data_IF_563773712807
#
_entry.id   IF_563773712807
#
_cell.length_a   1.000
_cell.length_b   1.000
_cell.length_c   1.000
_cell.angle_alpha   90.00
_cell.angle_beta   90.00
_cell.angle_gamma   90.00
#
_symmetry.space_group_name_H-M   'P 1'
#
loop_
_entity.id
_entity.type
_entity.pdbx_description
1 polymer ?
#
# COMPACT_ATOMS: atom_id res chain seq x y z
N UNK A 1 -62.59 -10.05 -24.39
CA UNK A 1 -61.92 -9.23 -23.65
C UNK A 1 -61.17 -8.58 -24.99
N UNK A 2 -61.33 -7.62 -25.94
CA UNK A 2 -60.58 -7.27 -26.97
C UNK A 2 -59.07 -7.14 -26.89
N UNK A 3 -57.82 -7.11 -27.75
CA UNK A 3 -56.75 -7.36 -27.80
C UNK A 3 -56.75 -5.66 -27.73
N UNK A 4 -56.84 -4.97 -28.28
CA UNK A 4 -57.52 -3.56 -28.29
C UNK A 4 -57.37 -2.68 -27.33
N UNK A 5 -58.26 -3.39 -26.22
CA UNK A 5 -58.65 -3.02 -24.90
C UNK A 5 -57.48 -2.68 -24.22
N UNK A 6 -56.88 -4.28 -24.20
CA UNK A 6 -55.56 -3.86 -23.13
C UNK A 6 -54.78 -3.45 -23.97
N UNK A 7 -54.61 -2.96 -25.29
CA UNK A 7 -53.09 -2.11 -25.16
C UNK A 7 -53.61 -0.66 -25.17
N UNK A 8 -54.91 -0.15 -25.51
CA UNK A 8 -54.63 1.11 -24.77
C UNK A 8 -55.05 1.07 -22.70
N UNK A 9 -55.38 0.33 -22.26
CA UNK A 9 -54.90 -0.01 -21.02
C UNK A 9 -53.34 -0.06 -20.56
N UNK A 10 -52.62 -0.70 -21.82
CA UNK A 10 -51.33 -0.62 -21.02
C UNK A 10 -50.73 0.53 -21.59
N UNK A 11 -51.60 1.45 -22.76
CA UNK A 11 -50.89 3.00 -22.69
C UNK A 11 -51.15 4.04 -22.15
N UNK A 12 -52.31 3.89 -20.99
CA UNK A 12 -52.33 4.33 -19.77
C UNK A 12 -51.83 4.21 -18.66
N UNK A 13 -51.25 3.23 -18.31
CA UNK A 13 -49.98 3.26 -17.12
C UNK A 13 -49.19 3.39 -17.58
N UNK A 14 -48.77 3.77 -18.44
CA UNK A 14 -47.22 4.54 -18.85
C UNK A 14 -47.26 6.24 -19.04
N UNK A 15 -48.31 6.90 -19.16
CA UNK A 15 -48.32 8.18 -19.32
C UNK A 15 -48.46 8.55 -17.78
N UNK A 16 -48.09 8.03 -16.55
CA UNK A 16 -48.00 8.63 -15.23
C UNK A 16 -46.66 9.33 -14.62
N UNK A 17 -45.60 8.64 -15.68
CA UNK A 17 -43.90 9.34 -15.51
C UNK A 17 -44.28 10.66 -15.30
N UNK A 18 -44.60 12.18 -14.42
CA UNK A 18 -44.45 13.08 -14.52
C UNK A 18 -43.27 13.50 -14.67
N UNK A 19 -42.48 13.96 -15.64
CA UNK A 19 -41.10 14.69 -15.68
C UNK A 19 -41.41 16.28 -15.54
N UNK A 20 -42.06 16.84 -14.57
CA UNK A 20 -42.40 17.90 -14.66
C UNK A 20 -41.07 18.16 -13.83
N UNK A 21 -40.45 19.88 -13.62
CA UNK A 21 -39.60 19.89 -13.19
C UNK A 21 -40.23 20.48 -11.98
N UNK A 22 -41.33 20.08 -11.84
CA UNK A 22 -42.07 20.75 -10.21
C UNK A 22 -41.97 19.63 -9.16
N UNK A 23 -41.70 18.16 -9.81
CA UNK A 23 -41.93 17.12 -8.90
C UNK A 23 -40.78 17.37 -7.87
N UNK A 24 -41.39 17.16 -6.62
CA UNK A 24 -40.78 17.50 -5.44
C UNK A 24 -39.89 15.92 -4.94
N UNK A 25 -40.43 14.98 -6.00
CA UNK A 25 -39.03 13.77 -5.86
C UNK A 25 -37.39 13.98 -6.73
N UNK A 26 -37.81 15.14 -7.34
CA UNK A 26 -36.62 15.44 -7.53
C UNK A 26 -35.94 16.94 -7.91
N UNK A 27 -36.62 17.77 -6.69
CA UNK A 27 -36.00 19.17 -6.51
C UNK A 27 -35.00 18.79 -5.45
N UNK A 28 -33.75 19.12 -6.11
CA UNK A 28 -32.59 19.49 -5.39
C UNK A 28 -33.09 20.18 -3.99
N UNK A 29 -32.65 19.52 -2.89
CA UNK A 29 -33.10 20.12 -1.95
C UNK A 29 -32.76 21.86 -1.99
N UNK A 30 -33.96 22.39 -1.77
CA UNK A 30 -33.86 23.83 -1.59
C UNK A 30 -33.09 23.96 -0.81
N UNK A 31 -31.40 24.59 -1.16
CA UNK A 31 -30.63 25.78 0.23
C UNK A 31 -31.17 26.26 0.98
N UNK A 32 -31.71 25.70 2.09
CA UNK A 32 -32.13 26.50 3.58
C UNK A 32 -30.87 27.04 3.87
N UNK A 33 -31.07 28.25 3.73
CA UNK A 33 -29.47 29.27 4.24
C UNK A 33 -29.50 28.54 5.69
N UNK A 34 -28.20 28.10 6.17
CA UNK A 34 -27.52 27.33 7.11
C UNK A 34 -27.39 28.30 8.56
N UNK A 35 -28.25 29.85 7.80
CA UNK A 35 -27.63 30.60 9.20
C UNK A 35 -29.05 30.92 10.00
N UNK A 36 -30.30 30.34 10.01
CA UNK A 36 -31.52 30.46 10.01
C UNK A 36 -31.93 30.01 11.05
N UNK A 37 -31.62 28.77 11.42
CA UNK A 37 -31.70 27.31 12.65
C UNK A 37 -30.68 27.64 13.97
N UNK A 38 -31.20 27.79 14.99
CA UNK A 38 -30.59 27.86 16.19
C UNK A 38 -30.39 26.70 16.84
N UNK A 39 -30.91 25.57 15.95
CA UNK A 39 -30.79 24.29 16.64
C UNK A 39 -30.01 23.46 15.74
N UNK A 40 -29.25 23.94 14.44
CA UNK A 40 -29.00 23.09 13.38
C UNK A 40 -27.48 22.82 14.10
N UNK A 41 -27.28 21.73 14.55
CA UNK A 41 -26.04 21.10 15.20
C UNK A 41 -25.33 20.20 13.51
N UNK A 42 -24.68 20.62 12.82
CA UNK A 42 -24.02 20.41 11.82
C UNK A 42 -23.47 18.76 12.99
N UNK A 43 -23.55 17.30 12.25
CA UNK A 43 -23.47 16.32 13.09
C UNK A 43 -22.25 15.70 12.41
N UNK A 44 -22.35 16.48 10.96
CA UNK A 44 -21.35 15.62 10.70
C UNK A 44 -20.22 17.18 10.04
N UNK A 45 -19.26 17.43 10.73
CA UNK A 45 -18.57 18.38 10.21
C UNK A 45 -17.79 17.74 8.88
N UNK A 46 -17.63 18.24 7.86
CA UNK A 46 -16.75 18.08 6.74
C UNK A 46 -15.19 18.39 7.31
N UNK A 47 -14.43 16.91 7.64
CA UNK A 47 -13.41 17.47 8.00
C UNK A 47 -12.60 17.58 7.43
N UNK A 48 -11.96 19.16 7.85
CA UNK A 48 -11.22 19.50 6.52
C UNK A 48 -9.52 19.34 6.79
N UNK A 49 -9.92 18.72 5.05
CA UNK A 49 -8.38 17.88 4.88
C UNK A 49 -7.64 19.10 5.03
N UNK A 50 -5.61 18.32 5.02
CA UNK A 50 -4.84 19.05 5.70
C UNK A 50 -4.12 19.67 4.26
N UNK A 51 -5.03 20.51 3.86
CA UNK A 51 -4.52 21.28 2.29
C UNK A 51 -3.88 22.66 2.18
N UNK A 52 -3.33 22.79 3.49
CA UNK A 52 -2.15 23.92 3.33
C UNK A 52 -0.64 24.05 3.94
N UNK A 53 0.09 24.86 3.82
CA UNK A 53 1.43 24.44 4.33
C UNK A 53 1.03 25.04 6.19
N UNK A 54 1.87 24.15 6.91
CA UNK A 54 2.46 24.57 7.99
C UNK A 54 3.96 24.49 8.64
N UNK A 55 4.11 25.50 9.25
CA UNK A 55 5.51 25.80 9.78
C UNK A 55 6.70 25.21 8.30
N UNK A 56 6.34 25.54 7.24
CA UNK A 56 6.78 25.61 6.17
C UNK A 56 8.90 25.69 6.07
N UNK A 57 9.06 26.73 6.74
CA UNK A 57 10.12 27.46 7.23
C UNK A 57 11.18 26.30 8.09
N UNK A 58 10.22 25.72 8.93
CA UNK A 58 11.38 24.94 10.28
C UNK A 58 12.11 23.69 9.37
N UNK A 59 13.34 23.70 9.87
CA UNK A 59 14.32 23.11 9.40
C UNK A 59 14.16 21.53 10.22
N UNK A 60 14.18 20.88 9.74
CA UNK A 60 13.95 19.23 10.36
C UNK A 60 15.06 18.61 10.38
N UNK A 61 16.01 18.58 11.59
CA UNK A 61 17.19 18.28 11.62
C UNK A 61 17.17 16.85 12.39
N UNK A 62 18.28 15.17 11.24
CA UNK A 62 18.20 14.54 11.65
C UNK A 62 19.04 13.83 11.98
N UNK A 63 19.28 13.09 12.67
CA UNK A 63 20.40 12.31 13.61
C UNK A 63 20.74 11.40 12.42
N UNK A 64 22.20 10.55 12.77
CA UNK A 64 22.85 9.89 11.84
C UNK A 64 21.71 8.74 10.94
N UNK A 65 22.74 8.45 9.90
CA UNK A 65 22.01 7.09 9.13
C UNK A 65 22.27 6.06 9.43
N UNK A 66 21.19 5.02 9.42
CA UNK A 66 21.11 3.59 10.09
C UNK A 66 20.99 2.30 9.13
N UNK A 67 21.17 2.83 8.05
CA UNK A 67 20.62 1.77 7.13
C UNK A 67 20.96 1.99 5.68
N UNK A 68 21.79 0.88 4.75
CA UNK A 68 22.51 0.84 3.82
C UNK A 68 21.29 0.40 2.77
N UNK A 69 20.54 -0.12 3.24
CA UNK A 69 19.65 -1.11 1.63
C UNK A 69 18.10 -1.12 2.51
N UNK A 70 17.47 -1.31 1.19
CA UNK A 70 15.84 -1.50 2.06
C UNK A 70 16.02 -2.96 2.06
N UNK A 71 15.15 -2.98 3.04
CA UNK A 71 15.93 -4.32 4.04
C UNK A 71 14.78 -5.86 3.18
N UNK A 72 15.82 -6.65 2.72
CA UNK A 72 15.80 -8.23 2.61
C UNK A 72 14.67 -8.52 3.37
N UNK A 73 14.69 -8.66 4.65
CA UNK A 73 14.25 -8.80 6.53
C UNK A 73 13.40 -7.58 6.74
N UNK A 74 12.56 -7.67 6.17
CA UNK A 74 11.75 -6.28 6.97
C UNK A 74 11.04 -6.83 7.75
N UNK A 75 11.03 -7.20 9.20
CA UNK A 75 9.44 -7.33 10.33
C UNK A 75 8.84 -6.46 10.35
N UNK A 76 9.96 -4.96 10.51
CA UNK A 76 8.64 -3.84 10.58
C UNK A 76 8.41 -2.98 9.59
N UNK A 77 8.34 -3.17 8.29
CA UNK A 77 8.27 -2.33 7.00
C UNK A 77 8.41 -1.38 7.05
N UNK A 78 9.69 -0.92 8.21
CA UNK A 78 10.43 0.47 8.53
C UNK A 78 11.78 0.51 7.42
N UNK A 79 11.69 1.38 6.22
CA UNK A 79 13.87 1.61 6.04
C UNK A 79 14.21 2.44 6.96
N UNK A 80 13.87 3.22 7.39
CA UNK A 80 14.06 4.50 8.11
C UNK A 80 14.75 5.99 6.93
N UNK A 81 16.15 5.47 7.00
CA UNK A 81 16.84 6.74 6.74
C UNK A 81 17.66 5.69 5.71
N UNK A 82 18.00 6.40 4.71
CA UNK A 82 18.94 5.36 4.12
C UNK A 82 19.95 5.86 3.19
N UNK A 83 20.84 5.14 3.29
CA UNK A 83 22.57 5.93 2.78
C UNK A 83 22.57 5.96 1.25
N UNK A 84 21.98 7.08 0.89
CA UNK A 84 21.06 7.30 -0.87
C UNK A 84 21.49 8.56 -1.11
N UNK A 85 22.37 9.43 -1.41
CA UNK A 85 23.10 10.47 -2.22
C UNK A 85 23.02 10.46 -3.67
N UNK A 86 22.40 9.76 -4.35
CA UNK A 86 22.61 9.35 -5.97
C UNK A 86 22.20 10.32 -6.57
N UNK A 87 23.04 10.34 -7.48
CA UNK A 87 22.73 11.37 -8.91
C UNK A 87 21.46 11.45 -9.22
N UNK A 88 21.23 10.13 -9.82
CA UNK A 88 20.23 9.52 -10.27
C UNK A 88 20.73 9.56 -11.89
N UNK A 89 21.54 9.13 -12.21
CA UNK A 89 22.12 8.71 -13.65
C UNK A 89 21.73 6.85 -13.89
N UNK A 90 20.76 6.78 -14.83
CA UNK A 90 20.53 5.49 -15.25
C UNK A 90 21.50 4.97 -15.36
N UNK A 91 22.03 3.73 -14.54
CA UNK A 91 22.98 2.28 -15.06
C UNK A 91 22.50 1.29 -15.64
N UNK A 92 21.63 0.66 -14.79
CA UNK A 92 21.06 -0.08 -15.71
C UNK A 92 19.28 -0.87 -15.70
N UNK A 93 18.84 -1.65 -16.81
CA UNK A 93 17.67 -2.13 -17.14
C UNK A 93 17.65 -3.43 -16.86
N UNK A 94 16.48 -4.00 -15.98
CA UNK A 94 16.07 -5.51 -16.26
C UNK A 94 14.94 -5.55 -16.93
N UNK A 95 15.26 -6.09 -17.87
CA UNK A 95 13.88 -6.14 -18.65
C UNK A 95 13.19 -7.83 -18.52
N UNK A 96 11.68 -7.27 -18.51
CA UNK A 96 10.56 -8.29 -18.30
C UNK A 96 9.31 -8.02 -19.32
N UNK A 97 8.69 -9.23 -19.37
CA UNK A 97 7.50 -9.08 -20.23
C UNK A 97 5.98 -7.89 -19.48
N UNK A 98 5.76 -7.04 -20.20
CA UNK A 98 5.04 -6.34 -19.96
C UNK A 98 3.92 -7.04 -19.08
N UNK A 99 3.55 -6.32 -17.59
CA UNK A 99 2.59 -6.55 -16.50
C UNK A 99 1.24 -5.67 -17.08
N UNK A 100 0.45 -6.03 -17.69
CA UNK A 100 -1.00 -5.51 -18.23
C UNK A 100 -1.45 -4.42 -17.44
N UNK A 101 -1.95 -4.81 -15.81
CA UNK A 101 -2.47 -4.51 -14.77
C UNK A 101 -1.80 -3.63 -14.05
N UNK A 102 -0.20 -3.28 -14.16
CA UNK A 102 0.98 -2.72 -13.31
C UNK A 102 0.09 -1.60 -12.15
N UNK A 103 -0.96 -1.12 -13.06
CA UNK A 103 -1.19 -0.25 -12.03
C UNK A 103 -1.82 -0.06 -11.15
N UNK A 104 -2.09 -1.41 -11.09
CA UNK A 104 -3.76 -1.41 -9.94
C UNK A 104 -2.90 -2.59 -8.91
N UNK A 105 -1.57 -2.46 -8.84
CA UNK A 105 -1.03 -3.44 -7.83
C UNK A 105 0.55 -2.38 -7.66
N UNK A 106 0.86 -2.86 -6.27
CA UNK A 106 2.12 -1.90 -6.09
C UNK A 106 3.32 -3.28 -5.70
N UNK A 107 4.25 -3.50 -6.84
CA UNK A 107 5.44 -4.59 -6.96
C UNK A 107 6.37 -4.72 -5.70
N UNK A 108 6.39 -5.53 -5.29
CA UNK A 108 8.03 -5.38 -4.64
C UNK A 108 9.21 -6.39 -5.08
N UNK A 109 10.49 -5.69 -5.23
CA UNK A 109 11.13 -6.51 -5.18
C UNK A 109 11.44 -7.40 -4.26
N UNK A 110 12.20 -8.40 -4.56
CA UNK A 110 13.04 -9.28 -3.66
C UNK A 110 14.32 -9.26 -4.10
N UNK A 111 15.29 -9.08 -2.85
CA UNK A 111 16.60 -8.64 -3.10
C UNK A 111 17.13 -10.08 -2.60
N UNK A 112 18.42 -10.44 -3.15
CA UNK A 112 19.02 -11.70 -2.47
C UNK A 112 20.39 -11.30 -2.93
N UNK A 113 21.34 -10.86 -1.88
CA UNK A 113 22.30 -9.93 -2.10
C UNK A 113 22.57 -8.99 -2.54
N UNK A 114 23.28 -9.17 -3.97
CA UNK A 114 23.39 -8.14 -5.01
C UNK A 114 22.55 -8.48 -6.15
N UNK A 115 21.68 -9.31 -5.95
CA UNK A 115 20.96 -10.07 -7.04
C UNK A 115 19.52 -9.56 -6.85
N UNK A 116 18.61 -9.55 -7.74
CA UNK A 116 17.37 -9.68 -7.93
C UNK A 116 16.09 -10.15 -8.27
N UNK A 117 15.43 -10.76 -7.86
CA UNK A 117 14.07 -11.80 -8.68
C UNK A 117 13.27 -10.81 -8.74
N UNK A 118 12.36 -10.81 -9.63
CA UNK A 118 10.86 -10.46 -10.07
C UNK A 118 10.23 -11.02 -11.05
N UNK A 119 9.43 -10.75 -11.54
CA UNK A 119 8.26 -11.80 -12.73
C UNK A 119 7.60 -10.77 -13.51
N UNK A 120 6.84 -12.14 -14.75
CA UNK A 120 6.29 -11.20 -15.49
C UNK A 120 5.38 -11.26 -15.72
N UNK A 121 4.45 -10.89 -16.62
CA UNK A 121 2.90 -11.11 -16.76
C UNK A 121 2.13 -12.43 -17.22
N UNK A 122 2.63 -13.49 -17.07
CA UNK A 122 2.67 -14.54 -17.21
C UNK A 122 3.15 -15.66 -15.91
N UNK A 123 3.61 -15.27 -14.92
CA UNK A 123 4.27 -15.61 -13.57
C UNK A 123 5.03 -15.96 -13.83
N UNK A 124 6.29 -15.74 -14.49
CA UNK A 124 7.46 -16.28 -14.78
C UNK A 124 8.53 -15.46 -13.57
N UNK A 125 9.34 -16.38 -12.72
CA UNK A 125 10.08 -15.48 -11.90
C UNK A 125 11.82 -15.49 -12.31
N UNK A 126 12.08 -14.52 -12.88
CA UNK A 126 13.49 -14.41 -12.99
C UNK A 126 14.31 -13.45 -12.38
N UNK A 127 15.44 -14.12 -12.18
CA UNK A 127 17.08 -13.39 -11.08
C UNK A 127 17.63 -13.05 -11.97
N UNK A 128 18.19 -11.95 -11.37
CA UNK A 128 18.94 -10.92 -12.61
C UNK A 128 20.15 -10.62 -11.89
N UNK A 129 21.40 -10.39 -12.17
CA UNK A 129 22.53 -10.01 -11.89
C UNK A 129 22.78 -8.62 -11.65
N UNK A 130 23.70 -7.70 -10.42
CA UNK A 130 23.56 -6.37 -10.44
C UNK A 130 23.97 -5.69 -11.68
N UNK A 131 24.33 -6.61 -12.60
CA UNK A 131 24.56 -6.01 -14.22
C UNK A 131 23.47 -5.91 -14.89
N UNK A 132 22.22 -6.54 -14.60
CA UNK A 132 21.28 -6.86 -15.50
C UNK A 132 21.06 -7.78 -16.54
N UNK A 133 22.10 -8.50 -16.18
CA UNK A 133 21.94 -10.37 -16.77
C UNK A 133 21.08 -10.82 -16.04
N UNK A 134 20.29 -11.92 -16.86
CA UNK A 134 19.63 -12.73 -16.43
C UNK A 134 20.30 -13.95 -16.17
N UNK A 135 20.29 -14.39 -14.42
CA UNK A 135 20.75 -16.10 -13.75
C UNK A 135 19.91 -17.11 -14.54
N UNK A 136 18.61 -16.57 -14.25
CA UNK A 136 17.58 -17.48 -14.53
C UNK A 136 16.47 -17.58 -14.51
N UNK A 137 15.41 -17.99 -14.86
CA UNK A 137 13.67 -17.88 -15.22
C UNK A 137 13.05 -19.19 -15.44
N UNK A 138 11.80 -19.05 -14.41
CA UNK A 138 11.23 -20.86 -14.20
C UNK A 138 10.18 -20.22 -14.29
N UNK A 139 9.13 -20.94 -15.02
CA UNK A 139 7.62 -20.80 -14.78
C UNK A 139 7.03 -22.22 -14.11
N UNK A 140 6.07 -22.15 -12.96
CA UNK A 140 5.51 -23.18 -12.53
C UNK A 140 4.10 -23.17 -12.40
N UNK A 141 3.43 -22.21 -13.69
CA UNK A 141 2.02 -22.48 -13.81
C UNK A 141 1.71 -23.18 -15.59
N UNK A 142 0.62 -23.49 -14.94
CA UNK A 142 0.44 -24.54 -16.36
C UNK A 142 -0.33 -23.23 -17.46
N UNK A 143 -0.80 -23.83 -18.59
CA UNK A 143 -0.91 -22.87 -19.67
C UNK A 143 -2.64 -22.26 -19.49
N UNK A 144 -3.39 -22.62 -19.15
CA UNK A 144 -4.51 -22.21 -17.78
C UNK A 144 -4.22 -20.74 -17.19
N UNK A 145 -3.26 -21.15 -16.11
CA UNK A 145 -3.07 -20.34 -15.29
C UNK A 145 -2.17 -18.99 -15.58
N UNK A 146 -1.66 -19.52 -17.00
CA UNK A 146 -0.41 -18.54 -17.32
C UNK A 146 -1.69 -17.28 -17.97
N UNK A 147 -3.08 -17.69 -18.31
CA UNK A 147 -3.85 -16.49 -18.87
C UNK A 147 -4.72 -15.74 -17.87
N UNK A 148 -4.63 -16.49 -17.02
CA UNK A 148 -4.98 -15.41 -15.73
C UNK A 148 -4.08 -14.20 -14.93
N UNK A 149 -2.82 -14.53 -15.27
CA UNK A 149 -1.91 -13.51 -15.25
C UNK A 149 -1.44 -13.08 -13.80
N UNK A 150 -1.22 -14.51 -13.47
CA UNK A 150 -0.81 -13.98 -11.44
C UNK A 150 0.29 -12.85 -11.37
N UNK A 151 -0.02 -12.38 -10.77
CA UNK A 151 0.35 -11.72 -10.04
C UNK A 151 1.01 -11.71 -8.21
N UNK A 152 2.42 -11.96 -8.59
CA UNK A 152 3.27 -12.88 -7.39
C UNK A 152 3.62 -11.53 -6.47
N UNK A 153 3.45 -12.07 -5.03
CA UNK A 153 4.42 -11.81 -3.97
C UNK A 153 5.29 -12.26 -3.24
N UNK A 154 6.64 -11.99 -3.20
CA UNK A 154 7.54 -12.52 -2.49
C UNK A 154 8.03 -12.51 -1.33
N UNK A 155 8.53 -13.57 -0.63
CA UNK A 155 9.92 -13.59 0.61
C UNK A 155 10.37 -14.38 0.42
N UNK A 156 11.86 -13.85 0.89
CA UNK A 156 12.71 -15.05 0.80
C UNK A 156 13.99 -14.69 2.29
N UNK A 157 14.16 -16.23 2.98
CA UNK A 157 15.25 -15.81 3.63
C UNK A 157 16.89 -16.10 3.39
N UNK A 158 17.33 -16.08 1.92
CA UNK A 158 18.43 -15.75 1.65
C UNK A 158 18.36 -17.17 1.05
N UNK A 159 17.75 -18.49 1.38
CA UNK A 159 18.16 -19.51 0.44
C UNK A 159 16.73 -19.82 -0.33
N UNK A 160 15.85 -19.52 0.61
CA UNK A 160 14.27 -20.58 0.19
C UNK A 160 13.40 -19.10 -0.43
N UNK A 161 12.72 -19.01 -1.36
CA UNK A 161 11.85 -17.82 -2.08
C UNK A 161 10.50 -18.48 -2.44
N UNK A 162 9.98 -17.88 -1.26
CA UNK A 162 8.55 -17.84 -0.90
C UNK A 162 7.40 -17.28 -2.16
N UNK A 163 6.81 -17.87 -3.17
CA UNK A 163 5.96 -16.93 -3.82
C UNK A 163 4.38 -17.50 -3.68
N UNK A 164 3.32 -16.23 -3.18
CA UNK A 164 1.88 -16.45 -2.90
C UNK A 164 1.47 -15.66 -4.31
N UNK A 165 0.56 -16.16 -4.74
CA UNK A 165 -0.30 -15.58 -5.92
C UNK A 165 -2.13 -14.71 -5.47
N UNK A 166 -1.93 -13.78 -6.59
CA UNK A 166 -3.85 -13.75 -6.36
C UNK A 166 -4.90 -14.54 -7.32
N UNK A 167 -4.18 -15.87 -7.84
CA UNK A 167 -5.07 -17.19 -8.49
C UNK A 167 -4.98 -18.34 -7.25
N UNK A 168 -4.84 -18.04 -6.03
CA UNK A 168 -4.81 -19.03 -4.46
C UNK A 168 -3.61 -20.17 -4.63
N UNK A 169 -2.39 -20.19 -5.62
CA UNK A 169 -1.37 -20.89 -5.75
C UNK A 169 -0.02 -20.50 -5.04
N UNK A 170 0.30 -20.97 -4.21
CA UNK A 170 1.36 -20.45 -3.13
C UNK A 170 2.88 -21.91 -3.67
N UNK A 171 3.83 -21.37 -3.70
CA UNK A 171 5.16 -22.32 -3.66
C UNK A 171 6.11 -21.49 -3.38
N UNK A 172 7.60 -22.68 -3.39
CA UNK A 172 9.09 -22.40 -2.68
C UNK A 172 9.80 -22.83 -3.64
N UNK A 173 10.63 -21.67 -4.02
CA UNK A 173 11.86 -22.15 -4.58
C UNK A 173 13.26 -22.07 -3.68
N UNK A 174 14.06 -22.62 -4.22
CA UNK A 174 15.27 -22.40 -4.10
C UNK A 174 16.14 -21.46 -5.22
N UNK A 175 15.86 -20.22 -3.87
CA UNK A 175 16.45 -18.80 -4.80
C UNK A 175 17.84 -18.87 -5.31
N UNK A 176 18.92 -19.73 -5.60
CA UNK A 176 20.02 -19.40 -6.03
C UNK A 176 19.92 -20.54 -7.30
N UNK A 177 18.71 -21.38 -7.63
CA UNK A 177 18.66 -22.36 -8.88
C UNK A 177 17.29 -22.08 -9.10
N UNK A 178 16.43 -21.57 -8.83
CA UNK A 178 15.03 -21.32 -8.81
C UNK A 178 14.35 -23.11 -9.15
N UNK A 179 15.04 -24.07 -8.87
CA UNK A 179 14.37 -25.18 -8.57
C UNK A 179 13.08 -24.99 -7.77
N UNK A 180 12.29 -25.82 -7.41
CA UNK A 180 11.11 -25.71 -7.24
C UNK A 180 11.08 -26.76 -5.83
N UNK A 181 11.04 -26.52 -4.43
CA UNK A 181 10.51 -27.09 -3.09
C UNK A 181 9.50 -28.06 -3.11
N UNK A 182 8.18 -26.96 -3.28
CA UNK A 182 7.07 -27.63 -3.36
C UNK A 182 6.25 -26.59 -3.69
N UNK A 183 5.09 -26.78 -3.99
CA UNK A 183 3.92 -26.30 -4.73
C UNK A 183 2.12 -26.72 -3.84
N UNK A 184 1.37 -25.63 -3.69
CA UNK A 184 0.39 -25.97 -3.02
C UNK A 184 -0.53 -24.92 -3.64
N UNK A 185 -2.23 -25.40 -3.43
CA UNK A 185 -2.81 -24.19 -3.55
C UNK A 185 -4.08 -23.92 -2.40
N UNK A 186 -4.30 -22.90 -2.01
CA UNK A 186 -5.10 -22.44 -1.14
C UNK A 186 -6.90 -22.40 -2.01
N UNK A 187 -7.33 -22.26 -0.91
CA UNK A 187 -8.95 -22.14 -1.29
C UNK A 187 -9.55 -20.60 -1.66
N UNK A 188 -8.63 -19.64 -0.85
CA UNK A 188 -8.62 -18.23 -1.65
C UNK A 188 -7.25 -18.17 -2.12
N UNK A 189 -7.84 -17.14 -3.29
CA UNK A 189 -6.61 -16.10 -3.50
C UNK A 189 -5.77 -15.18 -2.43
N UNK A 190 -4.40 -14.80 -2.37
CA UNK A 190 -3.77 -14.08 -1.71
C UNK A 190 -3.68 -12.51 -1.95
N UNK A 191 -3.93 -11.61 -0.95
CA UNK A 191 -3.67 -10.11 -0.99
C UNK A 191 -3.26 -9.37 0.26
N UNK A 192 -1.80 -10.14 0.71
CA UNK A 192 -0.59 -9.75 1.67
C UNK A 192 0.60 -9.78 0.91
N UNK A 193 1.22 -9.30 2.07
CA UNK A 193 2.98 -9.54 2.42
C UNK A 193 2.90 -10.47 2.87
N UNK A 194 3.91 -10.95 1.90
CA UNK A 194 4.33 -12.37 3.10
C UNK A 194 5.58 -12.02 3.80
N UNK A 195 5.57 -12.41 5.10
CA UNK A 195 6.72 -12.48 5.86
C UNK A 195 7.32 -13.75 6.48
N UNK A 196 8.23 -14.03 6.44
CA UNK A 196 9.31 -15.47 6.93
C UNK A 196 9.59 -15.06 8.23
N UNK A 197 9.67 -16.01 8.67
CA UNK A 197 10.12 -15.48 10.62
C UNK A 197 10.45 -17.11 10.76
N UNK A 198 11.82 -17.39 10.94
CA UNK A 198 12.23 -18.65 11.48
C UNK A 198 11.82 -19.69 10.41
N UNK A 199 11.37 -20.94 10.64
CA UNK A 199 10.90 -22.21 9.96
C UNK A 199 9.59 -21.75 9.36
N UNK A 200 8.82 -21.08 9.45
CA UNK A 200 7.12 -20.47 8.94
C UNK A 200 7.13 -19.19 7.84
N UNK A 201 6.18 -19.07 7.41
CA UNK A 201 5.64 -18.02 6.70
C UNK A 201 4.35 -17.58 6.82
N UNK A 202 3.56 -16.31 7.08
CA UNK A 202 2.65 -16.16 7.33
C UNK A 202 2.08 -15.01 6.14
N UNK A 203 0.84 -14.99 6.04
CA UNK A 203 0.38 -14.48 4.71
C UNK A 203 -0.90 -14.31 5.25
N UNK A 204 -1.81 -12.99 4.39
CA UNK A 204 -3.78 -13.31 4.69
C UNK A 204 -4.27 -13.59 3.57
N UNK A 205 -4.97 -13.85 2.75
CA UNK A 205 -6.15 -14.12 2.11
C UNK A 205 -6.97 -13.57 1.40
N UNK A 206 -7.63 -13.58 0.73
CA UNK A 206 -9.01 -12.55 0.43
C UNK A 206 -10.24 -13.08 1.51
N UNK A 207 -10.15 -14.03 2.32
CA UNK A 207 -11.10 -14.72 2.66
C UNK A 207 -10.95 -13.67 4.41
N UNK A 208 -9.75 -12.79 5.21
CA UNK A 208 -9.11 -12.03 5.59
C UNK A 208 -9.18 -13.17 6.90
N UNK A 209 -8.14 -14.57 6.53
CA UNK A 209 -7.99 -15.38 6.95
C UNK A 209 -6.55 -15.36 7.07
N UNK A 210 -5.62 -14.93 8.34
CA UNK A 210 -4.59 -14.97 8.42
C UNK A 210 -3.86 -16.39 8.71
N UNK A 211 -3.01 -17.00 7.88
CA UNK A 211 -2.49 -18.11 7.63
C UNK A 211 -0.86 -18.37 8.33
N UNK A 212 -0.14 -19.74 8.60
CA UNK A 212 0.51 -19.81 9.25
C UNK A 212 1.18 -21.02 8.48
N UNK A 213 1.85 -21.17 7.61
CA UNK A 213 2.54 -22.21 6.90
C UNK A 213 3.61 -22.70 7.07
N UNK A 214 4.26 -23.66 7.18
CA UNK A 214 5.50 -24.31 7.16
C UNK A 214 6.55 -24.01 5.93
N UNK A 215 7.45 -23.42 6.42
CA UNK A 215 8.55 -23.21 5.16
C UNK A 215 9.42 -24.35 4.47
N UNK A 216 9.08 -25.26 4.84
CA UNK A 216 9.91 -26.77 4.60
C UNK A 216 9.13 -27.41 3.42
N UNK A 217 7.36 -27.03 3.49
CA UNK A 217 6.95 -28.39 3.15
C UNK A 217 5.54 -27.27 2.73
N UNK A 218 5.04 -26.12 3.38
CA UNK A 218 4.28 -25.30 2.68
C UNK A 218 2.72 -25.83 3.80
N UNK A 219 2.87 -26.68 4.27
CA UNK A 219 1.73 -27.37 5.29
C UNK A 219 1.44 -26.31 5.68
N UNK A 220 0.40 -25.81 6.16
CA UNK A 220 -0.63 -25.04 7.42
C UNK A 220 -0.84 -25.77 8.61
N UNK A 221 0.16 -24.71 9.64
CA UNK A 221 0.38 -25.64 10.74
C UNK A 221 -0.91 -24.39 11.62
N UNK A 222 -1.44 -23.26 11.30
CA UNK A 222 -2.48 -22.84 11.90
C UNK A 222 -3.13 -21.79 11.08
N UNK A 223 -4.16 -21.28 11.10
CA UNK A 223 -5.28 -20.09 10.56
C UNK A 223 -5.94 -19.36 11.54
N UNK A 224 -6.31 -18.02 11.48
CA UNK A 224 -7.16 -17.25 12.10
C UNK A 224 -7.84 -16.23 10.79
N UNK A 225 -9.14 -16.44 11.37
CA UNK A 225 -10.08 -15.83 10.64
C UNK A 225 -10.61 -14.77 11.46
N UNK A 226 -10.18 -13.65 10.56
CA UNK A 226 -10.69 -11.97 11.50
C UNK A 226 -12.27 -12.07 10.78
N UNK A 227 -13.11 -10.65 11.26
CA UNK A 227 -14.31 -10.34 10.21
C UNK A 227 -14.88 -10.83 8.91
N UNK A 228 -15.80 -11.43 8.80
CA UNK A 228 -16.63 -11.58 7.60
C UNK A 228 -17.54 -10.22 6.75
N UNK A 229 -16.54 -9.75 6.36
CA UNK A 229 -16.78 -8.45 5.80
C UNK A 229 -17.54 -8.96 3.69
N UNK A 230 -18.43 -9.05 3.48
CA UNK A 230 -18.83 -9.12 2.29
C UNK A 230 -18.09 -8.25 1.29
N UNK A 231 -17.70 -7.15 1.75
CA UNK A 231 -16.93 -6.01 0.94
C UNK A 231 -15.77 -5.62 1.74
N UNK A 232 -14.73 -6.33 0.55
CA UNK A 232 -13.27 -6.14 0.61
C UNK A 232 -12.74 -4.87 0.01
N UNK A 233 -11.24 -4.34 0.74
CA UNK A 233 -10.24 -4.04 0.14
C UNK A 233 -9.56 -4.23 -0.62
N UNK A 234 -9.37 -3.64 -2.05
CA UNK A 234 -8.51 -4.34 -2.73
C UNK A 234 -6.93 -4.12 -3.30
N UNK A 235 -6.52 -3.14 -1.61
CA UNK A 235 -5.13 -2.63 -1.12
C UNK A 235 -4.80 -4.14 -1.06
N UNK A 236 -3.48 -4.10 -1.32
CA UNK A 236 -2.68 -5.14 -0.47
C UNK A 236 -2.46 -4.60 0.72
N UNK A 237 -2.89 -6.06 1.74
CA UNK A 237 -2.95 -6.03 3.06
C UNK A 237 -1.13 -6.25 3.50
N UNK A 238 -0.90 -5.28 4.77
CA UNK A 238 -0.09 -5.12 5.33
C UNK A 238 0.11 -6.21 6.96
N UNK A 239 1.35 -6.51 7.21
CA UNK A 239 1.61 -7.16 8.45
C UNK A 239 3.24 -6.72 8.76
N UNK A 240 3.29 -6.59 9.96
CA UNK A 240 4.31 -6.54 10.94
C UNK A 240 4.63 -7.56 11.88
N UNK A 241 6.00 -7.89 12.41
CA UNK A 241 6.26 -8.96 13.27
C UNK A 241 7.44 -8.44 14.60
N UNK A 242 6.71 -8.54 15.80
CA UNK A 242 7.76 -8.19 16.96
C UNK A 242 7.38 -9.33 17.85
N UNK A 243 8.78 -9.37 18.44
CA UNK A 243 9.25 -10.80 18.84
C UNK A 243 8.34 -12.13 17.99
N UNK A 244 7.52 -12.48 19.48
CA UNK A 244 6.54 -13.50 18.73
C UNK A 244 5.42 -13.29 18.71
N UNK A 245 5.09 -11.83 18.24
CA UNK A 245 4.02 -11.34 17.61
C UNK A 245 3.53 -11.22 16.46
N UNK A 246 2.55 -11.24 15.77
CA UNK A 246 2.37 -10.94 14.65
C UNK A 246 1.34 -10.24 14.36
N UNK A 247 1.31 -8.59 13.99
CA UNK A 247 0.08 -7.34 14.35
C UNK A 247 -0.09 -7.60 12.34
N UNK A 248 -1.35 -7.47 12.03
CA UNK A 248 -1.69 -7.37 10.60
C UNK A 248 -3.58 -6.70 10.92
N UNK A 249 -3.35 -6.25 9.42
CA UNK A 249 -4.59 -5.23 9.35
C UNK A 249 -5.40 -5.94 8.07
N UNK A 250 -7.20 -6.23 8.48
CA UNK A 250 -8.12 -7.10 7.71
C UNK A 250 -8.53 -5.78 6.44
N UNK A 251 -9.09 -6.37 5.52
CA UNK A 251 -9.58 -5.53 4.37
C UNK A 251 -10.54 -4.70 5.16
N UNK A 252 -11.13 -4.67 6.04
CA UNK A 252 -12.25 -3.68 6.52
C UNK A 252 -11.22 -2.45 7.31
N UNK A 253 -10.08 -2.95 7.79
CA UNK A 253 -9.12 -1.38 8.48
C UNK A 253 -8.82 -1.84 10.06
N UNK A 254 -9.22 -3.11 10.58
CA UNK A 254 -9.10 -3.72 11.59
C UNK A 254 -7.64 -4.24 12.24
N UNK A 255 -6.97 -3.76 12.95
CA UNK A 255 -5.50 -4.01 13.33
C UNK A 255 -5.67 -5.77 14.40
N UNK A 256 -5.07 -6.77 13.77
CA UNK A 256 -5.16 -7.57 15.26
C UNK A 256 -3.89 -8.05 15.57
N UNK A 257 -3.70 -8.69 16.67
CA UNK A 257 -2.35 -9.19 17.26
C UNK A 257 -2.15 -10.75 17.44
N UNK A 258 -1.60 -11.61 16.90
CA UNK A 258 -1.29 -12.95 17.08
C UNK A 258 -0.53 -13.69 17.74
N UNK A 259 -0.64 -14.45 18.42
CA UNK A 259 0.77 -15.31 18.98
C UNK A 259 1.21 -16.00 17.55
N UNK A 260 2.75 -16.26 17.16
CA UNK A 260 3.21 -16.48 15.76
C UNK A 260 3.09 -18.57 16.11
N UNK A 261 3.17 -18.83 17.53
CA UNK A 261 3.66 -20.62 17.66
C UNK A 261 2.08 -21.09 17.30
N UNK A 262 1.21 -20.50 18.38
CA UNK A 262 -0.56 -20.97 18.76
C UNK A 262 -1.05 -20.29 17.69
N UNK A 263 -1.25 -19.05 16.91
CA UNK A 263 -1.80 -18.57 16.45
C UNK A 263 -3.25 -17.76 17.05
N UNK A 264 -3.22 -17.87 18.38
CA UNK A 264 -4.18 -17.25 19.74
C UNK A 264 -4.56 -15.84 18.79
N UNK A 265 -5.40 -15.06 19.13
CA UNK A 265 -5.73 -14.24 18.67
C UNK A 265 -5.49 -13.09 20.42
N UNK A 266 -4.73 -12.26 20.55
CA UNK A 266 -4.27 -11.33 21.35
C UNK A 266 -5.34 -10.69 21.95
N UNK A 267 -5.12 -9.80 21.00
CA UNK A 267 -6.45 -8.57 20.91
C UNK A 267 -6.63 -8.07 19.47
N UNK A 268 -7.67 -7.71 19.12
CA UNK A 268 -8.04 -6.72 17.98
C UNK A 268 -8.77 -5.35 18.05
N UNK A 269 -8.59 -4.55 16.96
CA UNK A 269 -9.01 -2.76 17.31
C UNK A 269 -9.45 -2.75 16.41
N UNK A 270 -10.80 -2.39 16.37
CA UNK A 270 -11.22 -1.36 15.07
C UNK A 270 -10.87 -0.07 14.61
N UNK A 271 -10.89 -0.02 13.36
CA UNK A 271 -10.17 1.79 13.08
C UNK A 271 -11.22 2.06 12.53
N UNK A 272 -12.46 1.92 11.91
CA UNK A 272 -13.75 2.01 11.35
C UNK A 272 -14.93 1.89 12.14
N UNK A 273 -15.24 2.87 11.93
CA UNK A 273 -16.93 3.10 12.71
C UNK A 273 -18.14 1.99 12.25
N UNK A 274 -18.31 1.52 12.49
CA UNK A 274 -19.50 1.28 11.93
C UNK A 274 -20.54 1.20 11.18
N UNK A 275 -20.64 2.29 10.90
CA UNK A 275 -21.36 3.32 9.86
C UNK A 275 -20.50 3.62 8.63
N UNK A 276 -19.49 2.98 8.64
CA UNK A 276 -18.44 3.07 7.21
C UNK A 276 -18.49 2.00 6.47
N UNK A 277 -18.70 0.79 7.18
CA UNK A 277 -18.84 -0.77 6.41
C UNK A 277 -19.13 -0.61 5.09
N UNK A 278 -19.71 0.28 4.43
CA UNK A 278 -20.52 0.58 3.01
C UNK A 278 -19.47 1.01 2.35
N UNK A 279 -18.86 1.76 2.87
CA UNK A 279 -17.61 2.86 2.45
C UNK A 279 -16.34 1.49 2.51
N UNK A 280 -16.04 0.95 2.82
CA UNK A 280 -15.17 -0.39 2.67
C UNK A 280 -13.89 -0.74 1.67
N UNK A 281 -15.19 -0.84 0.53
CA UNK A 281 -14.72 -1.12 -0.80
C UNK A 281 -13.44 0.21 -0.97
N UNK A 282 -13.79 1.46 -0.64
CA UNK A 282 -12.94 2.56 -1.37
C UNK A 282 -12.08 2.74 -0.09
N UNK A 283 -11.75 1.79 0.93
CA UNK A 283 -10.82 2.07 2.26
C UNK A 283 -9.04 2.03 1.96
N UNK A 284 -8.82 2.86 1.33
CA UNK A 284 -7.14 2.42 1.53
C UNK A 284 -6.39 2.82 2.35
N UNK A 285 -5.23 1.87 2.98
CA UNK A 285 -5.18 1.74 4.21
C UNK A 285 -3.13 1.99 3.41
N UNK A 286 -2.69 2.55 4.30
CA UNK A 286 -1.13 2.37 4.21
C UNK A 286 -0.33 0.97 5.00
N UNK A 287 0.96 0.26 4.37
CA UNK A 287 1.28 -0.60 5.13
C UNK A 287 1.76 0.32 6.76
N UNK A 288 1.05 -0.73 7.30
CA UNK A 288 1.88 -1.16 8.85
C UNK A 288 3.38 -0.81 9.17
N UNK A 289 3.45 0.18 9.87
CA UNK A 289 4.86 0.05 10.25
C UNK A 289 4.92 0.48 11.93
N UNK A 290 6.16 -0.21 12.63
CA UNK A 290 6.67 0.07 14.05
C UNK A 290 7.84 0.58 14.16
N UNK A 291 8.37 0.88 15.40
CA UNK A 291 9.42 0.92 16.05
C UNK A 291 9.78 -0.44 17.01
N UNK A 292 8.70 -1.18 17.08
CA UNK A 292 8.78 -2.83 18.15
C UNK A 292 8.33 -2.24 19.55
N UNK A 293 7.41 -1.38 19.07
CA UNK A 293 6.78 -0.73 20.42
C UNK A 293 5.08 0.01 20.25
N UNK A 294 5.76 0.31 19.21
CA UNK A 294 4.18 1.49 19.09
C UNK A 294 4.07 0.89 17.26
N UNK A 295 2.87 0.73 17.01
CA UNK A 295 2.78 0.84 15.24
C UNK A 295 2.03 1.86 14.51
N UNK A 296 1.99 2.41 13.18
CA UNK A 296 2.14 3.35 12.57
C UNK A 296 1.31 3.24 11.58
N UNK A 297 -0.05 3.75 10.96
CA UNK A 297 -0.72 3.57 9.67
C UNK A 297 -1.48 5.13 9.34
N UNK A 298 -1.89 4.82 8.41
CA UNK A 298 -2.59 6.15 7.89
C UNK A 298 -3.93 5.44 7.07
N UNK A 299 -4.82 5.95 6.66
CA UNK A 299 -5.94 5.51 5.51
C UNK A 299 -5.95 6.94 4.72
N UNK A 300 -7.22 6.89 3.46
CA UNK A 300 -7.86 7.52 3.07
C UNK A 300 -9.08 8.17 3.14
N UNK A 301 -8.86 8.36 4.81
CA UNK A 301 -10.19 8.67 4.81
C UNK A 301 -10.21 9.43 6.18
N UNK A 302 -8.75 10.29 6.00
CA UNK A 302 -8.08 11.35 6.55
C UNK A 302 -7.72 11.27 8.23
N UNK A 303 -7.25 9.46 8.01
CA UNK A 303 -6.98 9.46 9.43
C UNK A 303 -5.65 9.08 9.72
N UNK A 304 -4.56 9.22 10.82
CA UNK A 304 -3.48 8.76 10.76
C UNK A 304 -3.16 7.93 12.20
N UNK A 305 -3.15 6.64 12.48
CA UNK A 305 -2.98 6.46 13.89
C UNK A 305 -1.53 5.88 14.84
N UNK A 306 -1.53 6.46 15.77
CA UNK A 306 -0.06 5.35 16.83
C UNK A 306 -1.28 4.40 17.82
N UNK A 307 -0.70 3.19 17.79
CA UNK A 307 -1.30 2.03 18.57
C UNK A 307 -0.07 1.77 19.16
N UNK A 308 -0.18 1.45 20.76
CA UNK A 308 0.41 0.59 21.37
C UNK A 308 0.30 -0.76 20.82
N UNK A 309 1.55 -1.57 20.92
CA UNK A 309 1.78 -2.66 20.26
C UNK A 309 1.13 -3.77 21.70
N UNK A 310 1.76 -3.49 22.82
CA UNK A 310 1.46 -4.30 24.43
C UNK A 310 -0.19 -4.27 24.42
N UNK A 311 -0.74 -3.49 24.42
CA UNK A 311 -2.64 -2.69 24.59
C UNK A 311 -3.11 -3.10 23.82
N UNK A 312 -3.02 -2.89 22.84
CA UNK A 312 -4.02 -2.58 21.31
C UNK A 312 -4.70 -0.92 21.65
N UNK A 313 -4.18 -0.30 21.77
CA UNK A 313 -5.03 1.12 22.58
C UNK A 313 -4.40 1.89 21.63
N UNK A 314 -4.82 3.09 21.41
CA UNK A 314 -4.53 4.35 20.38
C UNK A 314 -3.61 5.47 21.79
N UNK A 315 -2.82 5.63 21.27
CA UNK A 315 -1.74 6.62 21.89
C UNK A 315 -2.05 8.22 21.19
N UNK A 316 -2.53 7.78 19.72
CA UNK A 316 -2.78 9.63 19.23
C UNK A 316 -3.38 9.19 18.10
N UNK A 317 -4.43 9.89 17.44
CA UNK A 317 -5.12 9.52 16.08
C UNK A 317 -4.94 11.62 15.74
N UNK A 318 -4.19 11.44 14.46
CA UNK A 318 -4.15 12.87 13.34
C UNK A 318 -5.05 12.61 11.81
N UNK A 319 -5.25 13.99 11.78
CA UNK A 319 -6.12 13.97 10.39
C UNK A 319 -4.91 14.41 9.46
N UNK A 320 -5.02 13.09 8.80
CA UNK A 320 -3.64 13.03 7.49
C UNK A 320 -4.82 11.80 6.40
N UNK A 321 -4.50 12.39 5.19
CA UNK A 321 -5.41 11.98 4.52
C UNK A 321 -4.18 11.46 3.36
N UNK A 322 -3.74 10.02 3.88
CA UNK A 322 -2.57 9.15 3.05
C UNK A 322 -2.56 7.76 3.04
N UNK A 323 -2.79 7.19 2.41
CA UNK A 323 -2.09 5.85 1.87
C UNK A 323 -0.93 5.05 1.47
N UNK A 324 -0.08 6.24 1.77
CA UNK A 324 1.38 5.45 1.60
C UNK A 324 2.02 4.83 3.28
N UNK A 325 2.90 3.80 2.37
CA UNK A 325 3.65 3.71 3.95
C UNK A 325 4.71 4.95 3.96
N UNK A 326 4.25 5.04 5.61
CA UNK A 326 4.73 6.39 6.46
C UNK A 326 6.44 5.47 6.53
N UNK A 327 7.12 6.33 6.91
CA UNK A 327 8.92 6.39 7.45
C UNK A 327 8.80 6.87 8.75
N UNK A 328 9.77 5.85 9.36
CA UNK A 328 10.11 6.56 10.76
C UNK A 328 12.00 6.85 10.70
N UNK A 329 11.74 7.84 11.20
CA UNK A 329 13.62 8.67 11.23
C UNK A 329 13.81 9.41 12.52
N UNK A 330 14.49 8.48 14.00
CA UNK A 330 14.66 9.19 14.89
C UNK A 330 13.18 9.49 15.95
N UNK A 331 12.79 10.70 15.92
CA UNK A 331 11.81 10.79 16.74
C UNK A 331 10.79 11.59 15.54
N UNK A 332 10.83 11.14 14.34
CA UNK A 332 10.34 12.14 13.24
C UNK A 332 9.51 10.39 12.10
N UNK A 333 7.92 10.59 11.96
CA UNK A 333 7.45 10.41 11.03
C UNK A 333 7.12 10.99 9.78
N UNK A 334 8.00 10.50 8.73
CA UNK A 334 7.57 11.25 7.27
C UNK A 334 6.42 10.57 6.59
N UNK A 335 5.01 11.21 5.80
CA UNK A 335 4.10 10.46 5.17
C UNK A 335 3.97 11.45 4.14
N UNK A 336 3.44 11.53 2.93
CA UNK A 336 3.07 11.86 2.07
C UNK A 336 1.57 11.97 1.80
N UNK A 337 0.52 13.48 1.83
CA UNK A 337 -0.71 12.84 1.52
C UNK A 337 -1.33 12.97 0.35
N UNK A 338 -2.59 12.32 -0.05
CA UNK A 338 -2.78 12.29 -1.61
C UNK A 338 -2.83 13.58 -2.40
N UNK A 339 -2.66 14.31 -1.61
CA UNK A 339 -2.99 16.00 -2.33
C UNK A 339 -1.93 16.34 -2.76
N UNK A 340 -0.17 15.93 -2.32
CA UNK A 340 0.70 16.13 -2.58
C UNK A 340 1.58 17.44 -1.60
N UNK A 341 1.25 16.69 0.18
CA UNK A 341 2.19 17.34 0.80
C UNK A 341 2.69 16.56 1.61
N UNK A 342 4.31 16.73 1.98
CA UNK A 342 4.89 16.69 2.92
C UNK A 342 4.71 16.49 3.84
N UNK A 343 4.50 15.71 4.91
CA UNK A 343 3.59 16.03 6.59
C UNK A 343 5.10 14.97 7.28
N UNK A 344 5.68 15.82 8.13
CA UNK A 344 6.31 15.67 9.23
C UNK A 344 5.65 15.90 10.61
N UNK A 345 5.61 14.07 11.41
CA UNK A 345 5.08 14.01 12.42
C UNK A 345 6.19 14.02 13.94
N UNK A 346 6.12 14.56 14.72
CA UNK A 346 6.40 13.99 16.20
C UNK A 346 5.91 12.98 16.52
N UNK A 347 6.76 11.73 16.85
CA UNK A 347 6.28 10.47 16.19
C UNK A 347 5.88 9.74 17.89
N UNK A 348 5.97 10.77 19.40
CA UNK A 348 5.48 10.52 20.11
C UNK A 348 4.17 11.10 20.65
N UNK A 349 4.01 12.32 20.31
CA UNK A 349 2.54 13.36 20.47
C UNK A 349 2.05 13.08 19.63
N UNK A 350 2.45 12.93 18.73
CA UNK A 350 1.69 13.11 16.80
C UNK A 350 1.38 14.26 16.77
N UNK A 351 2.51 15.32 17.71
CA UNK A 351 2.39 16.64 16.83
C UNK A 351 2.46 17.02 15.16
N UNK A 352 1.89 17.52 14.65
CA UNK A 352 2.21 17.79 12.91
C UNK A 352 3.26 19.26 13.30
N UNK A 353 4.47 18.60 12.47
CA UNK A 353 6.03 19.66 12.95
C UNK A 353 5.62 20.41 12.00
N UNK A 354 5.73 19.85 10.27
CA UNK A 354 5.61 20.64 9.24
C UNK A 354 5.01 19.89 8.08
N UNK A 355 4.56 20.81 7.29
CA UNK A 355 3.53 20.67 6.54
C UNK A 355 4.00 21.53 5.13
N UNK A 356 4.80 20.82 3.86
CA UNK A 356 5.05 21.41 2.89
C UNK A 356 4.45 20.90 1.13
N UNK A 357 3.77 21.92 0.43
CA UNK A 357 3.74 21.42 -0.60
C UNK A 357 4.59 21.76 -1.62
N UNK A 358 4.78 19.36 -1.57
CA UNK A 358 5.51 19.50 -2.59
C UNK A 358 4.81 19.23 -4.62
N UNK A 359 3.87 19.50 -4.54
CA UNK A 359 3.29 19.59 -5.65
C UNK A 359 3.35 21.22 -6.14
N UNK A 360 3.55 21.90 -5.56
CA UNK A 360 3.62 23.54 -5.69
C UNK A 360 4.28 23.74 -8.00
N UNK A 361 5.51 22.89 -8.25
CA UNK A 361 6.06 23.23 -9.05
C UNK A 361 4.99 22.89 -10.49
N UNK A 362 3.91 22.01 -9.95
CA UNK A 362 2.83 21.73 -11.02
C UNK A 362 1.75 22.48 -11.07
N UNK A 363 1.93 22.85 -13.23
CA UNK A 363 0.30 23.36 -12.89
C UNK A 363 -1.02 23.00 -12.51
N UNK A 364 -1.83 24.13 -11.79
CA UNK A 364 -2.82 23.45 -10.81
C UNK A 364 -3.82 22.13 -11.80
N UNK A 365 -3.93 22.38 -13.16
CA UNK A 365 -4.77 21.14 -14.47
C UNK A 365 -3.79 19.57 -13.94
N UNK A 366 -3.02 19.75 -13.80
CA UNK A 366 -1.82 18.65 -13.28
C UNK A 366 -2.22 18.29 -11.98
N UNK A 367 -1.35 19.41 -11.13
CA UNK A 367 -1.64 18.69 -9.90
C UNK A 367 -2.74 17.88 -9.73
N UNK A 368 -3.97 18.29 -9.68
CA UNK A 368 -5.09 17.78 -9.55
C UNK A 368 -5.64 15.34 -9.89
N UNK A 369 -4.43 15.75 -11.10
CA UNK A 369 -4.13 14.65 -11.96
C UNK A 369 -3.36 13.80 -11.33
N UNK A 370 -1.94 14.22 -10.56
CA UNK A 370 -0.97 13.45 -10.57
C UNK A 370 -1.10 12.93 -8.91
N UNK A 371 -1.05 11.75 -8.59
CA UNK A 371 -1.11 11.49 -7.39
C UNK A 371 -0.03 10.40 -6.89
N UNK A 372 0.72 10.62 -5.56
CA UNK A 372 2.11 10.11 -5.22
C UNK A 372 1.73 8.04 -5.14
N UNK A 373 3.13 7.81 -5.43
CA UNK A 373 2.82 6.20 -5.13
C UNK A 373 3.58 5.53 -4.21
N UNK A 374 4.55 6.72 -3.60
CA UNK A 374 5.32 5.90 -2.75
C UNK A 374 6.84 6.59 -2.77
N UNK A 375 7.03 6.56 -1.24
CA UNK A 375 8.88 7.25 -1.35
C UNK A 375 9.91 6.65 -0.34
N UNK A 376 11.14 7.07 -0.35
CA UNK A 376 12.16 6.80 0.49
C UNK A 376 12.88 7.81 1.23
N UNK A 377 12.78 8.08 2.18
CA UNK A 377 14.28 9.21 2.95
C UNK A 377 15.10 8.86 2.49
N UNK A 378 16.39 9.59 1.85
CA UNK A 378 17.94 9.31 1.89
C UNK A 378 18.39 9.76 2.86
N UNK A 379 19.66 10.50 2.32
CA UNK A 379 20.25 10.94 3.83
C UNK A 379 20.15 12.04 3.42
N UNK A 380 19.81 13.32 2.06
CA UNK A 380 19.83 14.53 2.48
C UNK A 380 18.41 15.10 1.57
N UNK A 381 17.61 14.06 0.91
CA UNK A 381 16.27 13.75 -0.01
C UNK A 381 15.71 12.91 0.16
N UNK A 382 14.76 13.38 0.12
CA UNK A 382 13.30 12.38 -0.12
C UNK A 382 13.05 12.10 -1.59
N UNK A 383 13.09 11.07 -2.16
CA UNK A 383 12.89 9.87 -3.68
C UNK A 383 11.10 9.91 -3.54
N UNK A 384 10.58 10.41 -4.51
CA UNK A 384 9.05 9.96 -4.50
C UNK A 384 8.43 9.79 -6.01
N UNK A 385 8.18 8.87 -6.05
CA UNK A 385 6.98 8.30 -7.29
C UNK A 385 5.92 8.87 -7.43
N UNK A 386 5.58 8.98 -8.45
CA UNK A 386 4.09 8.97 -8.97
C UNK A 386 3.51 8.47 -9.73
N UNK A 387 2.46 8.21 -10.11
CA UNK A 387 1.25 7.65 -10.95
C UNK A 387 1.77 8.10 -12.63
N UNK A 388 2.27 9.38 -12.53
CA UNK A 388 2.43 10.00 -14.03
C UNK A 388 4.02 9.62 -14.42
N UNK A 389 4.75 8.40 -13.41
CA UNK A 389 6.31 8.04 -14.02
C UNK A 389 6.97 9.15 -13.48
N UNK A 390 6.89 10.07 -12.70
CA UNK A 390 8.16 10.96 -12.41
C UNK A 390 8.42 10.54 -11.04
N UNK A 391 9.90 10.91 -10.57
CA UNK A 391 10.93 10.75 -9.54
C UNK A 391 11.30 11.85 -9.48
N UNK A 392 10.09 12.57 -7.96
CA UNK A 392 10.75 14.21 -7.50
C UNK A 392 11.84 13.61 -6.50
N UNK A 393 12.96 14.40 -6.67
CA UNK A 393 13.76 14.84 -5.49
C UNK A 393 13.43 16.04 -4.48
N UNK A 394 13.03 15.51 -3.34
CA UNK A 394 12.49 16.89 -2.10
C UNK A 394 13.60 17.06 -1.22
N UNK A 395 14.38 18.14 -1.42
CA UNK A 395 14.91 18.20 0.56
C UNK A 395 14.35 17.63 1.92
N UNK A 396 15.17 16.94 2.41
CA UNK A 396 14.66 16.94 3.63
C UNK A 396 14.20 18.18 5.04
N UNK A 397 15.15 19.04 5.39
CA UNK A 397 15.22 20.17 5.59
C UNK A 397 14.05 20.88 5.40
N UNK A 398 14.37 21.45 4.08
CA UNK A 398 13.16 22.32 3.84
C UNK A 398 11.89 21.85 2.95
N UNK A 399 12.09 20.80 2.93
CA UNK A 399 10.69 19.94 2.21
C UNK A 399 10.21 20.01 0.91
N UNK A 400 11.13 21.21 -0.06
CA UNK A 400 10.70 21.74 -1.30
C UNK A 400 11.44 20.39 -1.81
N UNK A 401 10.50 20.98 -3.46
CA UNK A 401 11.04 20.30 -4.34
C UNK A 401 12.26 20.49 -4.92
N UNK A 402 13.77 19.49 -5.67
CA UNK A 402 14.73 20.40 -6.23
C UNK A 402 14.58 19.68 -7.37
N UNK A 403 14.55 18.54 -7.85
CA UNK A 403 14.11 18.52 -9.04
C UNK A 403 13.11 17.21 -9.59
N UNK A 404 12.66 16.86 -10.43
CA UNK A 404 11.57 15.70 -11.34
C UNK A 404 12.87 15.31 -12.33
N UNK A 405 12.58 14.06 -11.87
CA UNK A 405 13.01 13.13 -13.17
C UNK A 405 12.03 12.07 -13.81
N UNK A 406 11.99 12.05 -15.16
CA UNK A 406 10.95 11.37 -15.80
C UNK A 406 11.76 10.33 -16.29
N UNK A 407 10.81 9.10 -15.24
CA UNK A 407 11.06 7.23 -15.79
C UNK A 407 10.47 6.91 -17.28
N UNK A 408 9.01 7.42 -16.53
CA UNK A 408 7.86 6.79 -17.89
C UNK A 408 7.09 7.67 -18.13
N UNK A 409 5.83 7.67 -18.38
CA UNK A 409 4.69 8.27 -18.82
C UNK A 409 3.46 7.74 -18.03
N UNK A 410 3.65 6.60 -17.32
CA UNK A 410 2.80 5.29 -17.08
C UNK A 410 3.43 5.37 -15.31
N UNK A 411 2.42 4.73 -14.40
CA UNK A 411 2.45 4.87 -12.52
C UNK A 411 4.85 3.62 -12.95
N UNK A 412 4.92 4.42 -11.93
CA UNK A 412 6.29 3.83 -11.46
C UNK A 412 6.11 3.22 -9.93
N UNK A 413 7.08 2.19 -9.63
CA UNK A 413 6.33 1.90 -7.96
C UNK A 413 7.48 2.94 -7.14
N UNK A 414 6.85 2.41 -6.10
CA UNK A 414 8.17 2.67 -4.66
C UNK A 414 9.39 2.71 -5.06
N UNK A 415 10.02 3.38 -4.63
CA UNK A 415 11.80 3.30 -4.80
C UNK A 415 12.11 2.40 -3.95
N UNK A 416 13.40 1.35 -4.21
CA UNK A 416 14.23 0.88 -3.64
C UNK A 416 15.31 1.25 -3.24
N UNK A 417 16.10 0.66 -2.63
CA UNK A 417 17.69 1.27 -2.22
C UNK A 417 18.07 -0.01 -2.03
N UNK A 418 18.96 -0.17 -3.20
CA UNK A 418 20.27 -1.77 -2.12
C UNK A 418 21.65 -1.21 -2.88
N UNK A 419 22.60 -1.20 -2.03
CA UNK A 419 24.23 -0.44 -1.87
C UNK A 419 24.40 0.19 -2.98
N UNK A 420 23.87 1.32 -2.19
CA UNK A 420 23.63 2.91 -3.14
C UNK A 420 23.48 2.87 -4.25
N UNK A 421 22.75 2.10 -4.69
CA UNK A 421 21.84 2.31 -5.87
C UNK A 421 20.02 2.40 -5.76
N UNK A 422 19.82 3.13 -6.50
CA UNK A 422 17.88 3.34 -6.32
C UNK A 422 16.99 2.67 -7.13
N UNK A 423 16.39 1.95 -6.89
CA UNK A 423 15.63 0.79 -8.02
C UNK A 423 14.11 1.97 -8.21
N UNK A 424 13.48 1.85 -9.30
CA UNK A 424 12.27 1.84 -9.33
C UNK A 424 11.53 0.64 -10.79
N UNK A 425 10.78 0.04 -10.18
CA UNK A 425 9.81 -0.79 -10.91
C UNK A 425 8.47 0.02 -12.25
N UNK A 426 8.80 -0.39 -12.94
CA UNK A 426 7.80 0.13 -14.45
C UNK A 426 7.33 -1.20 -14.91
N UNK A 427 6.11 -0.86 -15.83
CA UNK A 427 5.59 -2.21 -15.97
C UNK A 427 6.22 -3.61 -17.06
N UNK A 428 7.20 -2.68 -17.75
CA UNK A 428 8.07 -3.68 -18.49
C UNK A 428 9.75 -3.94 -18.24
N UNK A 429 10.29 -3.17 -16.83
CA UNK A 429 11.37 -3.16 -16.41
C UNK A 429 11.88 -2.55 -14.92
N UNK A 430 12.64 -3.03 -14.22
CA UNK A 430 12.85 -2.27 -13.17
C UNK A 430 14.50 -1.58 -13.94
N UNK A 431 13.83 -0.37 -13.43
CA UNK A 431 15.68 0.95 -13.36
C UNK A 431 16.36 0.95 -12.46
N UNK A 432 17.71 1.12 -12.49
CA UNK A 432 18.79 1.14 -11.51
C UNK A 432 19.22 2.55 -12.11
N UNK A 433 19.33 3.26 -10.90
CA UNK A 433 19.82 4.85 -10.76
C UNK A 433 20.98 4.88 -9.96
N UNK A 434 22.05 5.10 -9.83
CA UNK A 434 23.17 5.39 -9.26
C UNK A 434 23.18 6.74 -8.82
#
# INVERSE_FOLDING_TARGET
MNKIVIFFILIFLTSGCSFNKNSKFWTASQNIPEESNPNYQKIFAEEEELNKELNANVSINLGDIFNNNSKVRDYFNNDGRLDYDGILKKSSRYKFSKIKNFYQFEPKISFNDDNLVFFDNKGSILKFDDKSKLIWKKNYYSKSEKKLKPILQFANDGKTLVVADNIAKYFALDINTGELLWSKNNLAPFNSQIKIFEDKFFIIDFSNTLRCFSLKNGEELWNIRTENSLIRSQKKLSMVIVNNLIYFKNSIGDISAVDINEGELLWQLPTQSSLIYEAAFSLETSDLITDGNTLFFSNNKNQFFSIDLGTGSFNWENQVNSSLRPTLVGNYIFTVSLEGYLIVIEKNSGNIIRVTDIFNSFKKKKRDKIKPVGFIVGTNNIYLSTDHGRLMVIDIQSGRTKSILKIDNDKISRPFVLDKNLYVVKENAIIKLD
#
